data_IF_665177458859
#
_entry.id   IF_665177458859
#
_cell.length_a   1.000
_cell.length_b   1.000
_cell.length_c   1.000
_cell.angle_alpha   90.00
_cell.angle_beta   90.00
_cell.angle_gamma   90.00
#
_symmetry.space_group_name_H-M   'P 1'
#
loop_
_entity.id
_entity.type
_entity.pdbx_description
1 polymer ?
#
# COMPACT_ATOMS: atom_id res chain seq x y z
N UNK A 1 10.37 13.24 17.31
CA UNK A 1 10.54 11.40 17.24
C UNK A 1 10.06 10.72 16.11
N UNK A 2 11.07 9.72 15.59
CA UNK A 2 10.33 8.88 13.95
C UNK A 2 9.80 8.16 14.75
N UNK A 3 8.41 7.86 14.95
CA UNK A 3 7.73 6.67 15.04
C UNK A 3 8.07 5.62 14.08
N UNK A 4 8.37 4.30 14.77
CA UNK A 4 8.68 2.99 14.03
C UNK A 4 7.25 2.38 14.60
N UNK A 5 6.42 2.29 13.23
CA UNK A 5 5.34 1.42 13.20
C UNK A 5 5.92 0.14 12.77
N UNK A 6 6.15 -0.72 13.21
CA UNK A 6 6.43 -1.89 13.01
C UNK A 6 4.95 -2.86 13.19
N UNK A 7 4.09 -2.81 12.15
CA UNK A 7 3.50 -3.83 11.52
C UNK A 7 3.79 -5.39 12.01
N UNK A 8 5.11 -5.58 12.99
CA UNK A 8 5.35 -7.21 12.97
C UNK A 8 3.75 -7.86 13.00
N UNK A 9 4.07 -8.53 11.70
CA UNK A 9 2.73 -9.82 11.56
C UNK A 9 3.32 -10.87 12.12
N UNK A 10 3.33 -11.32 13.42
CA UNK A 10 3.13 -11.73 14.55
C UNK A 10 1.76 -12.68 14.28
N UNK A 11 1.82 -13.50 13.51
CA UNK A 11 1.08 -14.67 13.53
C UNK A 11 -0.44 -14.34 12.86
N UNK A 12 -0.84 -15.43 12.32
CA UNK A 12 -2.39 -15.46 11.96
C UNK A 12 -3.59 -15.79 12.97
N UNK A 13 -4.61 -14.88 12.45
CA UNK A 13 -5.73 -15.02 13.40
C UNK A 13 -6.39 -12.99 13.80
N UNK A 14 -7.16 -12.83 13.98
CA UNK A 14 -7.68 -11.72 14.56
C UNK A 14 -7.31 -10.48 13.27
N UNK A 15 -9.03 -10.59 13.03
CA UNK A 15 -9.47 -8.94 12.73
C UNK A 15 -8.60 -7.79 13.63
N UNK A 16 -7.62 -7.62 13.90
CA UNK A 16 -6.93 -6.23 15.00
C UNK A 16 -5.96 -5.69 13.83
N UNK A 17 -5.86 -5.70 12.49
CA UNK A 17 -4.39 -5.47 12.32
C UNK A 17 -4.28 -4.00 11.20
N UNK A 18 -5.54 -3.41 11.32
CA UNK A 18 -6.00 -2.08 10.76
C UNK A 18 -5.62 -0.82 11.32
N UNK A 19 -6.14 -0.98 12.50
CA UNK A 19 -6.36 0.56 13.30
C UNK A 19 -4.68 0.91 13.53
N UNK A 20 -3.68 -0.18 13.92
CA UNK A 20 -2.45 0.92 13.44
C UNK A 20 -2.01 1.42 11.84
N UNK A 21 -2.29 0.95 10.82
CA UNK A 21 -2.01 1.00 9.84
C UNK A 21 -2.83 2.48 9.61
N UNK A 22 -4.27 2.56 9.86
CA UNK A 22 -5.03 3.69 9.37
C UNK A 22 -3.95 4.79 10.83
N UNK A 23 -3.92 4.15 11.76
CA UNK A 23 -3.04 5.47 12.45
C UNK A 23 -2.04 6.50 11.89
N UNK A 24 -1.08 5.31 11.33
CA UNK A 24 0.09 5.70 10.62
C UNK A 24 -0.37 6.43 9.07
N UNK A 25 -1.70 5.96 8.49
CA UNK A 25 -1.55 6.95 7.91
C UNK A 25 -2.30 8.40 8.52
N UNK A 26 -2.93 8.44 9.46
CA UNK A 26 -3.75 9.85 9.84
C UNK A 26 -2.27 10.85 10.54
N UNK A 27 -1.62 10.13 11.09
CA UNK A 27 0.03 10.84 11.55
C UNK A 27 0.65 11.34 10.67
N UNK A 28 0.41 10.55 9.25
CA UNK A 28 0.77 11.21 7.59
C UNK A 28 0.50 12.05 7.88
N UNK A 29 -0.81 12.02 8.01
CA UNK A 29 -1.83 13.12 7.28
C UNK A 29 -1.90 14.67 7.86
N UNK A 30 -1.65 13.88 9.59
CA UNK A 30 -0.91 14.98 10.36
C UNK A 30 -0.18 15.57 10.37
N UNK A 31 0.87 15.31 9.37
CA UNK A 31 2.09 15.73 9.38
C UNK A 31 3.26 15.59 9.81
N UNK A 32 3.18 14.62 11.32
CA UNK A 32 3.84 14.12 12.05
C UNK A 32 4.75 13.06 11.81
N UNK A 33 4.95 12.63 10.59
CA UNK A 33 5.64 11.46 9.53
C UNK A 33 5.84 11.81 8.09
N UNK A 34 7.26 11.90 7.82
CA UNK A 34 7.29 12.49 6.93
C UNK A 34 8.23 11.20 5.35
N UNK A 35 8.06 10.00 6.52
CA UNK A 35 8.75 8.49 5.38
C UNK A 35 8.08 7.37 6.49
N UNK A 36 7.37 6.63 5.75
CA UNK A 36 7.10 5.18 5.92
C UNK A 36 7.88 3.94 5.52
N UNK A 37 8.44 2.95 5.98
CA UNK A 37 9.29 1.98 5.55
C UNK A 37 8.48 0.65 5.65
N UNK A 38 8.07 0.19 4.56
CA UNK A 38 7.34 -1.00 4.21
C UNK A 38 8.36 -2.23 3.79
N UNK A 39 8.26 -3.43 4.56
CA UNK A 39 8.67 -4.26 3.84
C UNK A 39 8.58 -5.12 2.58
N UNK A 40 7.52 -4.87 2.28
CA UNK A 40 7.20 -5.21 0.69
C UNK A 40 5.70 -4.53 0.26
N UNK A 41 5.47 -4.39 -1.06
CA UNK A 41 4.34 -3.98 -1.36
C UNK A 41 3.18 -4.53 -0.98
N UNK A 42 3.37 -6.20 -1.04
CA UNK A 42 2.15 -6.95 -0.44
C UNK A 42 1.82 -6.54 1.22
N UNK A 43 3.10 -5.92 1.73
CA UNK A 43 3.17 -6.02 3.08
C UNK A 43 2.31 -4.83 3.87
N UNK A 44 2.10 -3.49 2.82
CA UNK A 44 1.74 -2.12 3.12
C UNK A 44 0.48 -2.32 2.60
N UNK A 45 -0.49 -3.16 1.41
CA UNK A 45 -1.84 -3.16 1.27
C UNK A 45 -2.76 -4.35 1.30
N UNK A 46 -4.04 -4.48 1.06
CA UNK A 46 -4.50 -5.57 0.89
C UNK A 46 -4.80 -5.74 -0.71
N UNK A 47 -4.63 -5.03 -1.15
CA UNK A 47 -4.62 -5.40 -2.63
C UNK A 47 -3.91 -4.02 -3.97
N UNK A 48 -3.76 -4.39 -4.52
CA UNK A 48 -3.00 -3.54 -5.24
C UNK A 48 -3.79 -1.95 -5.77
N UNK A 49 -5.06 -1.81 -5.86
CA UNK A 49 -5.98 -0.79 -5.46
C UNK A 49 -5.57 -0.19 -4.32
N UNK A 50 -5.69 -0.96 -2.92
CA UNK A 50 -5.40 -0.10 -1.88
C UNK A 50 -4.04 0.56 -1.61
N UNK A 51 -2.90 -0.07 -2.13
CA UNK A 51 -1.50 0.39 -2.49
C UNK A 51 -1.62 1.57 -3.05
N UNK A 52 -1.89 1.31 -4.46
CA UNK A 52 -2.32 2.58 -5.42
C UNK A 52 -2.75 4.07 -4.75
N UNK A 53 -3.73 3.86 -4.04
CA UNK A 53 -4.77 4.76 -3.35
C UNK A 53 -3.86 5.45 -2.04
N UNK A 54 -3.15 4.42 -1.40
CA UNK A 54 -2.12 5.22 0.03
C UNK A 54 -1.15 5.79 -0.86
N UNK A 55 -0.18 5.08 -1.53
CA UNK A 55 0.62 5.62 -2.31
C UNK A 55 0.63 7.07 -2.74
N UNK A 56 -0.19 6.95 -3.38
CA UNK A 56 -0.90 8.28 -4.42
C UNK A 56 -1.32 9.75 -3.09
N UNK A 57 -1.84 9.08 -2.37
CA UNK A 57 -2.17 10.06 -1.40
C UNK A 57 -1.41 11.00 -0.19
N UNK A 58 -0.31 9.78 0.03
CA UNK A 58 0.95 10.13 0.51
C UNK A 58 2.10 10.80 -0.09
N UNK A 59 2.62 10.04 -1.28
CA UNK A 59 2.90 11.29 -2.32
C UNK A 59 2.51 12.63 -2.74
N UNK A 60 1.19 13.16 -2.19
CA UNK A 60 0.40 14.42 -2.80
C UNK A 60 1.15 15.27 -1.50
N UNK A 61 1.41 14.75 -0.52
CA UNK A 61 1.57 15.21 0.53
C UNK A 61 3.25 15.10 1.16
N UNK A 62 3.76 15.08 0.00
CA UNK A 62 5.49 14.98 -0.07
C UNK A 62 5.61 13.98 1.33
N UNK A 63 5.54 12.52 1.21
CA UNK A 63 5.52 11.57 2.23
C UNK A 63 6.49 10.50 1.46
N UNK A 64 7.40 10.32 1.82
CA UNK A 64 8.16 8.86 1.33
C UNK A 64 7.61 7.57 1.76
N UNK A 65 7.27 6.71 0.79
CA UNK A 65 6.97 5.62 1.12
C UNK A 65 8.20 4.53 0.41
N UNK A 66 9.07 4.26 1.19
CA UNK A 66 10.09 2.51 0.76
C UNK A 66 9.92 1.54 1.16
N UNK A 67 9.90 1.17 0.46
CA UNK A 67 9.79 -0.48 -0.20
C UNK A 67 11.27 -1.62 0.04
N UNK A 68 11.48 -2.08 1.07
CA UNK A 68 12.40 -2.87 1.50
C UNK A 68 12.83 -4.08 0.44
N UNK A 69 11.98 -4.57 0.14
CA UNK A 69 12.19 -5.95 -1.02
C UNK A 69 12.72 -5.50 -2.58
N UNK A 70 11.67 -3.85 -2.55
CA UNK A 70 11.80 -3.83 -4.47
C UNK A 70 12.97 -2.56 -4.22
N UNK A 71 12.94 -2.08 -2.92
CA UNK A 71 14.13 -1.40 -2.90
C UNK A 71 13.84 0.08 -4.10
N UNK A 72 12.64 0.63 -3.65
CA UNK A 72 11.64 1.54 -4.29
C UNK A 72 11.53 2.72 -3.93
N UNK A 73 11.63 4.29 -3.20
CA UNK A 73 11.40 4.82 -3.10
C UNK A 73 9.98 5.55 -3.85
N UNK A 74 8.18 5.66 -3.20
CA UNK A 74 7.35 6.63 -3.34
C UNK A 74 7.78 7.81 -4.14
N UNK A 75 8.66 8.66 -3.48
CA UNK A 75 8.55 9.92 -4.02
C UNK A 75 10.02 10.08 -5.71
N UNK A 76 10.68 9.20 -5.11
CA UNK A 76 11.85 9.29 -6.16
C UNK A 76 11.70 8.34 -7.38
N UNK A 77 10.73 7.47 -7.41
CA UNK A 77 10.26 6.35 -8.46
C UNK A 77 8.83 6.27 -8.94
N UNK A 78 7.98 7.08 -8.02
CA UNK A 78 6.86 6.66 -7.96
C UNK A 78 5.92 6.86 -9.29
N UNK A 79 6.20 7.17 -10.59
CA UNK A 79 5.74 7.59 -11.59
C UNK A 79 5.82 5.98 -12.19
N UNK A 80 6.78 5.41 -11.91
CA UNK A 80 7.05 3.92 -12.42
C UNK A 80 6.32 3.16 -11.54
N UNK A 81 6.56 3.27 -10.21
CA UNK A 81 5.73 2.41 -9.41
C UNK A 81 3.96 2.67 -9.49
N UNK A 82 3.66 3.71 -9.51
CA UNK A 82 2.67 4.28 -9.87
C UNK A 82 1.87 2.94 -11.55
N UNK A 83 2.57 3.74 -12.18
CA UNK A 83 2.27 2.91 -13.38
C UNK A 83 1.87 1.30 -13.32
N UNK A 84 3.16 0.52 -13.11
CA UNK A 84 3.26 -0.70 -12.87
C UNK A 84 1.81 -1.28 -11.96
N UNK A 85 2.13 -0.81 -10.71
CA UNK A 85 0.91 -0.85 -9.56
C UNK A 85 -0.95 -0.11 -10.62
N UNK A 86 -0.83 0.33 -11.03
CA UNK A 86 -2.22 1.07 -12.44
C UNK A 86 -2.27 -0.70 -13.36
N UNK A 87 -1.11 -0.67 -14.15
CA UNK A 87 -1.06 -2.38 -14.85
C UNK A 87 -1.84 -3.63 -13.76
N UNK A 88 -1.34 -4.02 -12.65
CA UNK A 88 -1.28 -5.12 -11.76
C UNK A 88 -2.79 -5.14 -11.45
N UNK A 89 -3.48 -3.74 -11.57
CA UNK A 89 -4.57 -3.47 -10.56
C UNK A 89 -5.66 -3.46 -11.99
N UNK A 90 -5.46 -2.94 -12.60
CA UNK A 90 -6.29 -2.96 -13.96
C UNK A 90 -6.56 -5.12 -14.29
N UNK A 91 -5.28 -5.80 -14.51
CA UNK A 91 -5.61 -6.93 -14.82
C UNK A 91 -6.20 -8.02 -13.76
N UNK A 92 -6.05 -7.41 -12.35
CA UNK A 92 -6.80 -8.15 -11.13
C UNK A 92 -8.41 -7.92 -11.42
N UNK A 93 -8.83 -6.95 -11.72
CA UNK A 93 -10.14 -6.34 -12.15
C UNK A 93 -11.03 -6.74 -13.78
N UNK A 94 -10.05 -7.01 -15.04
CA UNK A 94 -10.18 -8.17 -15.87
C UNK A 94 -10.76 -9.80 -15.36
N UNK A 95 -9.29 -9.97 -14.65
CA UNK A 95 -9.65 -11.44 -14.10
C UNK A 95 -10.44 -11.53 -12.93
N UNK A 96 -11.20 -11.06 -12.46
CA UNK A 96 -12.60 -11.10 -11.42
C UNK A 96 -14.08 -10.95 -12.58
N UNK A 97 -13.10 -10.29 -13.17
CA UNK A 97 -14.80 -10.02 -14.30
C UNK A 97 -14.69 -11.20 -14.74
N UNK A 98 -13.81 -11.93 -15.18
CA UNK A 98 -13.55 -13.15 -16.37
C UNK A 98 -14.20 -14.01 -15.25
N UNK A 99 -14.22 -14.41 -14.15
CA UNK A 99 -14.62 -15.39 -13.01
C UNK A 99 -16.43 -15.58 -13.02
N UNK A 100 -16.50 -14.32 -12.72
CA UNK A 100 -18.17 -13.60 -12.47
C UNK A 100 -18.76 -13.61 -14.31
N UNK A 101 -18.27 -13.95 -15.25
CA UNK A 101 -18.71 -14.13 -16.05
C UNK A 101 -19.30 -15.25 -16.33
N UNK A 102 -17.60 -16.41 -16.28
CA UNK A 102 -17.98 -18.06 -16.48
C UNK A 102 -18.36 -18.92 -15.47
N UNK A 103 -19.42 -18.16 -14.06
CA UNK A 103 -19.79 -18.57 -13.06
C UNK A 103 -21.26 -18.32 -13.25
N UNK A 104 -21.95 -17.89 -14.42
CA UNK A 104 -23.46 -17.54 -14.81
C UNK A 104 -23.96 -18.25 -16.10
N UNK A 105 -22.91 -19.10 -16.34
CA UNK A 105 -23.17 -20.29 -17.38
C UNK A 105 -23.18 -21.57 -16.54
#
# INVERSE_FOLDING_TARGET
MAGVYADKAITGTKVDKRENFQRLIEDCLDGKIDMVIAKSIPRFARNTLDTLKYVRMLKERNIDVYFEVEKIHSLKDGEFLLTILSSVAQQEVENTSAYVRKGIY
#
